data_IF_635124600415
#
_entry.id   IF_635124600415
#
_cell.length_a   1.000
_cell.length_b   1.000
_cell.length_c   1.000
_cell.angle_alpha   90.00
_cell.angle_beta   90.00
_cell.angle_gamma   90.00
#
_symmetry.space_group_name_H-M   'P 1'
#
loop_
_entity.id
_entity.type
_entity.pdbx_description
1 polymer ?
#
# COMPACT_ATOMS: atom_id res chain seq x y z
N UNK A 1 2.68 -7.02 -43.71
CA UNK A 1 4.14 -5.64 -43.22
C UNK A 1 3.52 -5.05 -42.16
N UNK A 2 2.63 -4.30 -41.65
CA UNK A 2 2.05 -3.82 -40.29
C UNK A 2 2.36 -4.67 -39.64
N UNK A 3 2.44 -6.42 -39.24
CA UNK A 3 2.41 -7.24 -38.40
C UNK A 3 4.13 -7.41 -37.92
N UNK A 4 4.76 -6.77 -38.79
CA UNK A 4 6.37 -7.68 -38.48
C UNK A 4 6.72 -6.44 -37.07
N UNK A 5 6.56 -5.16 -37.63
CA UNK A 5 6.71 -3.82 -36.89
C UNK A 5 6.08 -4.16 -35.26
N UNK A 6 4.54 -4.31 -35.14
CA UNK A 6 4.07 -4.49 -33.88
C UNK A 6 5.24 -5.66 -33.70
N UNK A 7 5.62 -6.50 -33.94
CA UNK A 7 6.12 -7.73 -33.45
C UNK A 7 7.94 -7.31 -32.51
N UNK A 8 8.00 -6.42 -33.52
CA UNK A 8 9.66 -5.70 -33.09
C UNK A 8 9.17 -4.45 -31.67
N UNK A 9 7.80 -3.53 -31.87
CA UNK A 9 7.69 -3.10 -31.15
C UNK A 9 7.47 -3.75 -29.47
N UNK A 10 7.27 -5.15 -29.83
CA UNK A 10 6.72 -5.90 -28.61
C UNK A 10 8.14 -6.95 -28.31
N UNK A 11 9.44 -7.20 -28.95
CA UNK A 11 9.74 -7.28 -28.80
C UNK A 11 11.52 -6.49 -27.65
N UNK A 12 10.50 -6.96 -26.41
CA UNK A 12 11.33 -6.86 -25.37
C UNK A 12 12.30 -6.76 -25.58
N UNK A 13 13.57 -5.83 -25.20
CA UNK A 13 14.86 -5.94 -25.68
C UNK A 13 15.42 -6.87 -24.86
N UNK A 14 17.03 -7.27 -24.72
CA UNK A 14 17.78 -8.40 -24.99
C UNK A 14 17.79 -8.25 -23.05
N UNK A 15 17.06 -9.14 -22.40
CA UNK A 15 16.97 -9.25 -20.57
C UNK A 15 16.19 -8.81 -19.95
N UNK A 16 15.07 -7.85 -20.55
CA UNK A 16 13.49 -7.49 -20.41
C UNK A 16 12.36 -8.34 -20.67
N UNK A 17 11.48 -9.09 -20.01
CA UNK A 17 10.57 -9.77 -20.00
C UNK A 17 9.11 -8.89 -20.16
N UNK A 18 8.18 -8.90 -20.81
CA UNK A 18 6.47 -8.45 -20.32
C UNK A 18 6.33 -8.53 -18.83
N UNK A 19 6.55 -10.01 -18.36
CA UNK A 19 6.02 -10.68 -17.03
C UNK A 19 6.91 -9.51 -16.10
N UNK A 20 7.76 -8.72 -16.15
CA UNK A 20 8.62 -7.61 -15.37
C UNK A 20 7.72 -6.44 -15.24
N UNK A 21 6.75 -6.16 -16.20
CA UNK A 21 5.44 -4.98 -16.73
C UNK A 21 4.34 -5.40 -15.42
N UNK A 22 4.25 -6.60 -15.51
CA UNK A 22 2.92 -6.99 -14.20
C UNK A 22 2.90 -7.71 -13.33
N UNK A 23 2.71 -6.63 -11.90
CA UNK A 23 2.62 -6.88 -10.67
C UNK A 23 3.36 -7.69 -10.19
N UNK A 24 4.74 -7.59 -8.82
CA UNK A 24 5.79 -6.44 -9.20
C UNK A 24 6.33 -6.12 -10.04
N UNK A 25 5.91 -4.97 -10.67
CA UNK A 25 6.58 -4.70 -11.83
C UNK A 25 8.15 -4.58 -11.82
N UNK A 26 8.77 -5.48 -12.06
CA UNK A 26 10.51 -5.28 -12.18
C UNK A 26 11.31 -6.52 -11.40
N UNK A 27 10.58 -7.31 -10.88
CA UNK A 27 11.73 -8.37 -9.66
C UNK A 27 11.39 -10.00 -9.97
N UNK A 28 11.08 -10.01 -11.48
CA UNK A 28 11.09 -11.47 -11.63
C UNK A 28 12.36 -12.09 -11.74
N UNK A 29 13.40 -11.29 -12.40
CA UNK A 29 14.93 -11.49 -12.16
C UNK A 29 15.70 -10.90 -11.37
N UNK A 30 15.15 -10.64 -10.34
CA UNK A 30 16.10 -10.49 -9.11
C UNK A 30 15.72 -11.45 -8.20
N UNK A 31 17.26 -11.13 -7.54
CA UNK A 31 17.35 -12.36 -6.41
C UNK A 31 16.01 -12.50 -5.14
N UNK A 32 15.95 -14.15 -4.81
CA UNK A 32 14.74 -13.55 -3.66
C UNK A 32 14.18 -12.38 -2.74
N UNK A 33 15.73 -12.81 -2.07
CA UNK A 33 15.71 -10.85 -1.35
C UNK A 33 15.01 -10.00 -1.16
N UNK A 34 15.38 -9.73 -2.31
CA UNK A 34 14.95 -8.27 -3.16
C UNK A 34 13.08 -8.58 -3.31
N UNK A 35 12.71 -9.26 -4.10
CA UNK A 35 11.13 -9.46 -4.19
C UNK A 35 10.03 -9.73 -2.59
N UNK A 36 10.81 -10.34 -1.88
CA UNK A 36 10.66 -10.34 -0.44
C UNK A 36 10.26 -9.03 -0.23
N UNK A 37 11.51 -8.64 -0.29
CA UNK A 37 11.53 -6.74 0.27
C UNK A 37 10.54 -5.81 -0.07
N UNK A 38 10.18 -6.21 -1.30
CA UNK A 38 9.75 -5.12 -2.46
C UNK A 38 7.82 -5.48 -2.35
N UNK A 39 7.39 -7.05 -1.98
CA UNK A 39 6.31 -7.03 -1.55
C UNK A 39 6.03 -6.68 -0.35
N UNK A 40 7.26 -6.89 0.93
CA UNK A 40 6.71 -6.52 2.42
C UNK A 40 6.55 -5.02 2.30
N UNK A 41 7.44 -4.17 1.87
CA UNK A 41 7.25 -2.46 1.65
C UNK A 41 6.06 -2.35 0.99
N UNK A 42 5.26 -3.07 -0.05
CA UNK A 42 4.49 -2.60 -0.64
C UNK A 42 2.88 -3.15 0.37
N UNK A 43 3.15 -3.87 1.16
CA UNK A 43 2.13 -4.07 2.08
C UNK A 43 1.85 -3.38 3.01
N UNK A 44 2.98 -2.83 3.69
CA UNK A 44 3.13 -1.56 5.11
C UNK A 44 2.85 -0.58 4.14
N UNK A 45 2.91 -0.02 2.98
CA UNK A 45 3.16 1.36 2.57
C UNK A 45 1.28 1.40 2.51
N UNK A 46 0.83 0.05 1.95
CA UNK A 46 -0.97 -0.27 0.96
C UNK A 46 -1.45 -0.21 2.46
N UNK A 47 -1.14 -0.90 3.68
CA UNK A 47 -1.82 -0.99 4.98
C UNK A 47 -1.86 -0.04 5.70
N UNK A 48 -0.70 1.50 5.76
CA UNK A 48 -0.82 2.38 6.25
C UNK A 48 -1.67 3.80 5.57
N UNK A 49 -1.79 2.98 4.79
CA UNK A 49 -2.78 3.91 3.21
C UNK A 49 -3.93 3.51 3.68
N UNK A 50 -4.30 2.37 3.70
CA UNK A 50 -5.71 1.90 4.06
C UNK A 50 -5.87 2.68 5.43
N UNK A 51 -4.75 2.26 7.21
CA UNK A 51 -5.50 3.18 7.87
C UNK A 51 -5.69 4.37 7.97
N UNK A 52 -4.72 5.15 7.25
CA UNK A 52 -4.71 6.95 7.17
C UNK A 52 -5.95 7.05 6.59
N UNK A 53 -6.72 6.02 5.54
CA UNK A 53 -7.68 6.95 4.83
C UNK A 53 -8.92 6.49 5.71
N UNK A 54 -8.90 5.49 6.43
CA UNK A 54 -9.92 5.14 7.59
C UNK A 54 -10.08 6.40 7.87
N UNK A 55 -9.09 6.81 8.96
CA UNK A 55 -9.14 7.76 10.18
C UNK A 55 -9.31 9.14 9.97
N UNK A 56 -8.67 9.38 7.84
CA UNK A 56 -8.89 10.16 7.77
C UNK A 56 -10.55 11.08 7.16
N UNK A 57 -11.40 9.86 6.57
CA UNK A 57 -12.11 9.81 5.49
C UNK A 57 -13.66 9.60 6.77
N UNK A 58 -13.35 8.01 7.18
CA UNK A 58 -14.37 7.58 8.04
C UNK A 58 -14.94 8.36 9.51
N UNK A 59 -13.78 8.69 10.60
CA UNK A 59 -13.55 9.28 11.46
C UNK A 59 -13.84 10.72 11.30
N UNK A 60 -14.21 11.37 10.32
CA UNK A 60 -13.83 12.87 9.82
C UNK A 60 -15.11 13.41 10.98
N UNK A 61 -16.36 12.72 10.75
CA UNK A 61 -17.33 13.54 11.58
C UNK A 61 -17.82 13.16 13.09
N UNK A 62 -17.15 12.02 13.27
CA UNK A 62 -17.34 11.58 14.26
C UNK A 62 -17.20 12.36 15.67
N UNK A 63 -17.78 12.97 16.65
CA UNK A 63 -17.84 13.44 17.61
C UNK A 63 -16.46 13.08 18.65
N UNK A 64 -16.85 11.77 19.07
CA UNK A 64 -16.44 10.56 20.13
C UNK A 64 -14.52 10.99 19.87
N UNK A 65 -14.27 11.14 18.09
CA UNK A 65 -12.84 10.70 18.50
C UNK A 65 -12.43 12.01 17.93
N UNK A 66 -12.92 12.97 17.35
CA UNK A 66 -12.43 14.49 16.73
C UNK A 66 -11.28 14.96 17.89
N UNK A 67 -11.05 14.62 18.83
CA UNK A 67 -10.35 15.10 19.83
C UNK A 67 -8.53 14.27 19.68
N UNK A 68 -8.47 13.29 19.41
CA UNK A 68 -7.81 12.50 19.52
C UNK A 68 -7.42 11.84 17.69
N UNK A 69 -8.41 12.29 17.56
CA UNK A 69 -8.32 11.63 15.29
C UNK A 69 -6.52 12.03 14.85
N UNK A 70 -6.38 13.37 15.16
CA UNK A 70 -4.91 13.82 14.44
C UNK A 70 -3.53 13.38 15.54
N UNK A 71 -3.69 13.40 16.46
CA UNK A 71 -2.62 12.49 17.14
C UNK A 71 -2.86 11.09 16.69
N UNK A 72 -4.04 10.44 16.99
CA UNK A 72 -3.74 8.84 15.92
C UNK A 72 -3.19 8.46 14.23
N UNK A 73 -3.92 9.70 13.99
CA UNK A 73 -3.21 10.04 12.50
C UNK A 73 -1.67 9.90 12.62
N UNK A 74 -1.30 11.17 13.56
CA UNK A 74 0.14 11.54 13.73
C UNK A 74 1.48 10.05 14.14
N UNK A 75 0.58 9.67 14.92
CA UNK A 75 0.93 8.74 15.88
C UNK A 75 0.97 7.21 14.79
N UNK A 76 0.21 6.74 13.71
CA UNK A 76 -0.26 5.79 12.76
C UNK A 76 1.14 6.28 12.04
N UNK A 77 1.51 6.91 11.18
CA UNK A 77 2.27 7.78 10.39
C UNK A 77 3.34 7.63 10.78
N UNK A 78 4.18 7.91 12.19
CA UNK A 78 5.42 7.70 12.84
C UNK A 78 5.34 6.46 12.87
N UNK A 79 4.67 5.93 13.33
CA UNK A 79 4.99 4.01 13.96
C UNK A 79 5.31 3.19 12.21
N UNK A 80 4.77 3.57 11.04
CA UNK A 80 4.75 3.16 10.09
C UNK A 80 5.82 3.46 9.39
N UNK A 81 6.53 5.12 9.47
CA UNK A 81 7.69 5.50 8.55
C UNK A 81 9.23 4.50 9.10
N UNK A 82 9.32 4.40 10.63
CA UNK A 82 10.38 3.43 10.68
C UNK A 82 10.19 1.87 10.30
N UNK A 83 9.79 0.54 9.79
CA UNK A 83 9.33 -0.18 8.61
C UNK A 83 9.18 0.23 7.33
N UNK A 84 8.51 0.98 7.18
CA UNK A 84 8.72 1.56 5.31
C UNK A 84 10.02 1.84 5.49
N UNK A 85 10.96 3.06 5.89
CA UNK A 85 12.52 3.46 5.66
C UNK A 85 13.26 2.40 5.99
N UNK A 86 13.14 1.19 6.82
CA UNK A 86 14.54 0.11 6.95
C UNK A 86 13.89 -0.96 5.92
N UNK A 87 13.00 -1.18 5.59
CA UNK A 87 12.60 -2.24 4.51
C UNK A 87 12.71 -1.61 3.02
N UNK A 88 12.44 -0.21 2.57
CA UNK A 88 13.58 0.65 1.61
C UNK A 88 15.14 0.51 1.35
N UNK A 89 15.53 0.38 2.72
CA UNK A 89 16.67 0.77 2.66
C UNK A 89 17.17 -0.93 2.32
N UNK A 90 16.66 -1.91 3.51
CA UNK A 90 16.77 -3.05 2.73
C UNK A 90 16.73 -3.59 0.85
N UNK A 91 15.85 -3.34 0.91
CA UNK A 91 15.57 -3.41 -0.76
C UNK A 91 16.56 -2.71 -1.45
N UNK A 92 16.67 -1.00 -1.15
CA UNK A 92 18.16 -0.37 -2.15
C UNK A 92 19.67 -1.13 -1.90
N UNK A 93 19.27 -2.05 -0.57
CA UNK A 93 20.98 -2.88 -0.84
C UNK A 93 20.64 -4.12 -1.30
N UNK A 94 19.82 -4.86 -1.57
CA UNK A 94 19.31 -6.38 -2.13
C UNK A 94 19.53 -5.98 -3.79
N UNK A 95 19.42 -4.80 -4.15
CA UNK A 95 19.21 -4.16 -5.44
C UNK A 95 20.75 -3.81 -5.72
N UNK A 96 21.76 -3.48 -5.08
CA UNK A 96 22.86 -2.95 -5.11
C UNK A 96 24.28 -3.79 -4.93
N UNK A 97 23.75 -5.28 -4.34
CA UNK A 97 24.73 -6.36 -4.42
C UNK A 97 25.87 -6.28 -3.45
N UNK A 98 25.64 -5.13 -2.34
CA UNK A 98 26.41 -4.85 -0.79
C UNK A 98 26.33 -5.91 0.23
N UNK A 99 27.51 -6.87 -0.01
CA UNK A 99 27.30 -7.88 1.07
C UNK A 99 27.88 -7.20 1.89
N UNK A 100 27.89 -7.81 3.53
CA UNK A 100 27.97 -7.64 5.08
C UNK A 100 27.13 -7.35 5.59
N UNK A 101 27.87 -7.53 6.93
CA UNK A 101 26.96 -8.21 8.47
C UNK A 101 26.13 -6.69 8.87
N UNK A 102 26.64 -5.41 8.12
CA UNK A 102 25.09 -4.22 8.22
C UNK A 102 23.95 -4.28 7.16
N UNK A 103 23.64 -4.89 6.41
CA UNK A 103 22.66 -5.80 5.59
C UNK A 103 22.12 -6.28 6.42
N UNK A 104 22.30 -7.52 6.84
CA UNK A 104 21.31 -8.50 7.78
C UNK A 104 21.19 -7.87 9.24
N UNK A 105 21.73 -7.16 9.25
CA UNK A 105 20.86 -6.48 10.92
C UNK A 105 20.42 -5.30 10.21
N UNK A 106 20.06 -4.89 9.30
CA UNK A 106 19.10 -3.73 8.75
C UNK A 106 17.95 -4.58 8.82
N UNK A 107 18.07 -5.96 7.81
CA UNK A 107 17.07 -6.93 7.49
C UNK A 107 16.10 -7.68 8.82
N UNK A 108 16.84 -7.54 9.91
CA UNK A 108 16.36 -8.05 11.00
C UNK A 108 15.71 -6.79 11.57
N UNK A 109 15.99 -5.78 11.96
CA UNK A 109 15.34 -4.63 12.21
C UNK A 109 13.95 -3.95 11.17
N UNK A 110 14.34 -4.46 10.26
CA UNK A 110 13.14 -4.06 8.81
C UNK A 110 11.98 -5.18 9.89
N UNK A 111 12.20 -6.58 9.62
CA UNK A 111 11.26 -7.69 10.07
C UNK A 111 10.94 -7.12 11.44
N UNK A 112 11.73 -7.60 12.58
CA UNK A 112 11.22 -6.55 13.83
C UNK A 112 10.16 -5.59 13.79
N UNK A 113 10.56 -5.06 13.34
CA UNK A 113 9.43 -3.51 13.18
C UNK A 113 8.52 -4.01 12.31
N UNK A 114 8.67 -4.69 11.57
CA UNK A 114 6.91 -4.76 10.59
C UNK A 114 6.28 -5.53 11.23
N UNK A 115 6.70 -6.69 11.76
CA UNK A 115 5.76 -7.79 12.73
C UNK A 115 5.43 -6.60 14.34
N UNK A 116 6.11 -6.42 14.71
CA UNK A 116 5.79 -5.57 16.14
C UNK A 116 4.49 -4.24 15.51
N UNK A 117 4.79 -4.02 15.06
CA UNK A 117 3.86 -2.67 14.13
C UNK A 117 2.55 -3.29 13.34
N UNK A 118 2.73 -4.47 12.93
CA UNK A 118 1.90 -5.21 12.63
C UNK A 118 0.73 -5.39 13.81
N UNK A 119 1.62 -6.31 14.32
CA UNK A 119 0.47 -7.01 15.37
C UNK A 119 -0.04 -6.10 16.23
N UNK A 120 0.64 -4.42 17.02
CA UNK A 120 -0.07 -3.63 17.61
C UNK A 120 -0.82 -3.08 17.09
N UNK A 121 -1.00 -2.96 15.47
CA UNK A 121 -1.92 -2.71 14.66
C UNK A 121 -3.52 -3.19 14.58
N UNK A 122 -3.03 -4.26 14.45
CA UNK A 122 -4.20 -5.74 14.46
C UNK A 122 -4.59 -5.82 16.23
N UNK A 123 -4.25 -5.71 16.89
CA UNK A 123 -4.31 -5.74 18.45
C UNK A 123 -5.00 -4.59 18.36
N UNK A 124 -4.72 -3.18 18.19
CA UNK A 124 -5.14 -1.97 18.46
C UNK A 124 -6.91 -1.98 17.96
N UNK A 125 -6.79 -2.43 16.41
CA UNK A 125 -8.30 -2.93 15.56
C UNK A 125 -9.57 -4.06 16.40
N UNK A 126 -8.42 -5.03 16.87
CA UNK A 126 -9.16 -6.06 17.95
C UNK A 126 -9.77 -5.30 19.30
N UNK A 127 -8.99 -4.49 19.59
CA UNK A 127 -9.27 -4.07 21.17
C UNK A 127 -10.48 -2.88 21.01
N UNK A 128 -10.64 -2.42 19.61
CA UNK A 128 -11.56 -0.92 19.21
C UNK A 128 -12.75 -2.07 18.45
N UNK A 129 -13.31 -3.08 19.72
CA UNK A 129 -14.23 -4.01 19.07
C UNK A 129 -15.62 -3.41 18.56
N UNK A 130 -15.95 -4.05 17.03
CA UNK A 130 -17.56 -3.47 16.68
C UNK A 130 -18.52 -3.57 17.67
N UNK A 131 -18.83 -3.92 18.39
CA UNK A 131 -19.61 -4.10 19.51
C UNK A 131 -19.52 -2.88 20.64
N UNK A 132 -18.68 -2.36 20.77
CA UNK A 132 -18.90 -1.50 22.18
C UNK A 132 -18.29 0.32 21.39
N UNK A 133 -18.12 0.35 20.21
CA UNK A 133 -17.59 1.49 19.51
C UNK A 133 -18.62 2.46 19.72
N UNK A 134 -19.95 2.17 19.54
CA UNK A 134 -21.51 2.85 19.90
C UNK A 134 -21.48 2.97 21.71
N UNK A 135 -21.03 3.72 22.03
CA UNK A 135 -21.55 3.61 23.37
C UNK A 135 -22.97 3.63 23.70
N UNK A 136 -23.50 3.28 25.04
CA UNK A 136 -24.91 3.08 25.46
C UNK A 136 -25.77 3.97 25.46
N UNK A 137 -26.91 3.85 24.21
CA UNK A 137 -27.76 5.25 23.80
C UNK A 137 -27.12 5.35 22.27
N UNK A 138 -25.95 4.79 21.57
CA UNK A 138 -26.24 5.57 20.36
C UNK A 138 -26.59 3.99 19.55
N UNK A 139 -26.99 4.11 18.26
CA UNK A 139 -27.53 3.41 17.49
C UNK A 139 -26.41 2.87 16.43
N UNK A 140 -26.14 2.05 16.42
CA UNK A 140 -25.30 0.92 15.26
C UNK A 140 -25.65 1.43 14.36
N UNK A 141 -24.47 1.71 13.49
CA UNK A 141 -24.56 2.07 11.71
C UNK A 141 -25.58 1.08 10.77
N UNK A 142 -26.23 1.84 10.56
CA UNK A 142 -26.86 0.96 9.66
C UNK A 142 -26.44 0.13 8.39
N UNK A 143 -25.75 0.95 7.30
CA UNK A 143 -24.86 0.57 6.27
C UNK A 143 -23.61 0.80 6.49
N UNK A 144 -22.97 -0.01 6.84
CA UNK A 144 -21.49 -0.58 7.02
C UNK A 144 -21.12 -0.45 5.67
N UNK A 145 -19.90 -0.25 5.33
CA UNK A 145 -19.15 -0.34 3.82
C UNK A 145 -19.21 -1.87 3.68
N UNK A 146 -20.06 -2.16 2.53
CA UNK A 146 -19.72 -3.23 1.87
C UNK A 146 -18.70 -4.14 2.11
N UNK A 147 -18.76 -5.29 2.50
CA UNK A 147 -17.73 -6.21 2.46
C UNK A 147 -16.99 -6.42 1.08
N UNK A 148 -17.98 -5.47 -0.37
CA UNK A 148 -17.04 -6.05 -2.00
C UNK A 148 -15.91 -4.49 -1.71
N UNK A 149 -16.36 -3.61 -1.04
CA UNK A 149 -16.09 -2.16 -1.11
C UNK A 149 -14.26 -2.07 -1.02
N UNK A 150 -13.88 -2.89 -0.33
CA UNK A 150 -12.53 -2.83 -0.15
C UNK A 150 -11.61 -4.02 -1.20
N UNK A 151 -12.25 -4.88 -1.80
CA UNK A 151 -11.67 -6.15 -2.56
C UNK A 151 -11.55 -4.96 -3.50
N UNK A 152 -12.71 -4.29 -4.44
CA UNK A 152 -12.81 -3.83 -5.22
C UNK A 152 -11.98 -2.58 -5.25
N UNK A 153 -11.84 -1.99 -4.43
CA UNK A 153 -10.79 -0.64 -4.61
C UNK A 153 -8.99 -1.36 -5.01
N UNK A 154 -9.21 -2.30 -4.15
CA UNK A 154 -7.87 -3.06 -4.23
C UNK A 154 -7.20 -3.13 -5.59
N UNK A 155 -8.36 -4.21 -5.87
CA UNK A 155 -8.48 -4.84 -7.58
C UNK A 155 -8.23 -3.77 -8.31
N UNK A 156 -8.86 -2.58 -8.54
CA UNK A 156 -8.89 -1.35 -9.43
C UNK A 156 -7.52 -0.67 -8.99
N UNK A 157 -7.09 -0.32 -7.61
CA UNK A 157 -5.47 0.40 -7.72
C UNK A 157 -4.33 -1.03 -8.14
N UNK A 158 -4.55 -2.24 -8.04
CA UNK A 158 -3.52 -3.14 -8.34
C UNK A 158 -3.75 -2.43 -10.29
N UNK A 159 -5.02 -2.33 -10.65
CA UNK A 159 -4.87 -2.53 -11.90
C UNK A 159 -4.60 -1.03 -12.65
N UNK A 160 -4.80 -0.07 -12.13
CA UNK A 160 -4.14 1.43 -12.18
C UNK A 160 -2.65 1.35 -12.17
N UNK A 161 -2.01 1.02 -11.06
CA UNK A 161 -1.17 0.93 -10.74
C UNK A 161 -0.05 0.19 -12.27
N UNK A 162 -0.44 -1.29 -12.25
CA UNK A 162 -0.04 -1.83 -13.22
C UNK A 162 -0.02 -0.87 -14.81
N UNK A 163 -0.89 -0.76 -15.27
CA UNK A 163 -1.62 0.34 -16.35
C UNK A 163 -0.47 1.47 -16.11
N UNK A 164 -0.27 2.19 -15.46
CA UNK A 164 0.55 3.57 -15.30
C UNK A 164 2.15 3.19 -15.41
N UNK A 165 2.35 2.07 -14.92
CA UNK A 165 3.69 2.12 -14.83
C UNK A 165 4.44 1.18 -16.20
N UNK A 166 3.05 0.28 -16.93
CA UNK A 166 3.16 -0.01 -18.60
C UNK A 166 3.40 1.47 -19.41
N UNK A 167 2.41 2.20 -19.13
CA UNK A 167 2.40 3.51 -19.97
C UNK A 167 3.70 4.31 -19.71
N UNK A 168 4.50 4.52 -18.54
CA UNK A 168 5.45 4.92 -18.11
C UNK A 168 6.85 4.78 -19.09
N UNK A 169 6.91 2.89 -18.76
CA UNK A 169 7.69 2.05 -19.41
C UNK A 169 7.92 2.26 -20.78
N UNK A 170 6.29 2.47 -21.99
CA UNK A 170 6.48 2.33 -23.00
C UNK A 170 6.52 3.84 -23.65
N UNK A 171 5.90 5.01 -22.93
CA UNK A 171 6.54 5.93 -22.95
C UNK A 171 7.64 6.55 -23.03
N UNK A 172 8.84 5.98 -21.99
CA UNK A 172 9.71 6.41 -21.62
C UNK A 172 11.20 5.75 -22.48
N UNK A 173 10.26 5.03 -23.78
CA UNK A 173 11.29 4.22 -24.64
C UNK A 173 11.70 2.87 -23.86
N UNK A 174 11.70 2.29 -22.93
CA UNK A 174 11.90 0.76 -21.78
C UNK A 174 13.12 1.60 -21.87
N UNK A 175 13.89 2.92 -21.20
CA UNK A 175 14.80 3.68 -20.12
C UNK A 175 14.37 3.48 -19.39
N UNK A 176 13.54 3.37 -18.26
CA UNK A 176 13.37 4.03 -17.24
C UNK A 176 13.95 2.89 -16.31
N UNK A 177 14.28 3.12 -15.43
CA UNK A 177 14.86 1.99 -14.10
C UNK A 177 13.78 0.75 -13.57
N UNK A 178 14.21 0.12 -13.06
CA UNK A 178 13.45 -1.28 -12.35
C UNK A 178 12.40 -0.22 -11.57
N UNK A 179 13.42 0.54 -10.32
CA UNK A 179 13.11 1.05 -9.18
C UNK A 179 12.07 2.15 -9.21
N UNK A 180 12.14 2.92 -10.08
CA UNK A 180 11.57 3.96 -10.86
C UNK A 180 9.76 3.48 -10.90
N UNK A 181 10.08 2.42 -11.63
CA UNK A 181 8.16 2.17 -12.17
C UNK A 181 7.80 1.88 -10.90
N UNK A 182 8.94 0.77 -10.32
CA UNK A 182 8.59 0.43 -8.94
C UNK A 182 7.85 1.35 -7.80
N UNK A 183 8.64 2.65 -7.66
CA UNK A 183 8.00 3.96 -6.92
C UNK A 183 6.56 4.00 -8.10
N UNK A 184 6.55 4.46 -9.12
CA UNK A 184 5.43 4.95 -9.82
C UNK A 184 4.34 3.74 -9.64
N UNK A 185 4.21 2.80 -9.45
CA UNK A 185 3.36 1.86 -9.45
C UNK A 185 2.91 1.92 -7.62
N UNK A 186 4.06 2.14 -6.91
CA UNK A 186 3.88 1.75 -5.59
C UNK A 186 2.74 3.68 -5.27
N UNK A 187 3.03 4.44 -5.72
CA UNK A 187 2.23 5.53 -5.44
C UNK A 187 1.38 5.83 -6.25
N UNK A 188 0.70 4.70 -7.41
CA UNK A 188 -0.37 4.65 -7.97
C UNK A 188 -1.43 4.05 -7.50
N UNK A 189 -0.65 3.28 -6.41
CA UNK A 189 -1.80 1.89 -5.86
C UNK A 189 -2.32 2.77 -4.66
N UNK A 190 -1.49 3.67 -4.09
CA UNK A 190 -1.93 4.13 -2.53
C UNK A 190 -2.52 5.50 -2.85
N UNK A 191 -2.53 6.46 -4.04
CA UNK A 191 -3.17 7.33 -4.37
C UNK A 191 -4.51 6.47 -5.02
N UNK A 192 -4.62 5.77 -5.59
CA UNK A 192 -6.23 4.88 -5.94
C UNK A 192 -7.04 4.19 -5.18
N UNK A 193 -6.23 3.97 -4.16
CA UNK A 193 -6.95 3.12 -2.66
C UNK A 193 -7.27 4.42 -1.88
N UNK A 194 -7.15 5.64 -1.66
CA UNK A 194 -7.63 6.46 -1.18
C UNK A 194 -8.56 7.23 -2.19
N UNK A 195 -8.35 7.04 -2.78
CA UNK A 195 -9.19 8.09 -3.96
C UNK A 195 -10.57 7.15 -3.75
N UNK A 196 -10.43 5.96 -4.27
CA UNK A 196 -11.49 5.19 -4.40
C UNK A 196 -12.26 4.82 -3.42
N UNK A 197 -11.49 4.88 -2.22
CA UNK A 197 -12.23 4.46 -0.69
C UNK A 197 -12.89 5.84 0.08
N UNK A 198 -11.77 6.93 0.00
CA UNK A 198 -12.76 8.21 0.82
C UNK A 198 -14.29 8.90 0.32
N UNK A 199 -14.84 8.80 -0.95
CA UNK A 199 -16.16 8.51 -1.23
C UNK A 199 -16.87 7.85 -0.67
N UNK A 200 -16.81 6.26 -0.14
CA UNK A 200 -17.51 5.48 0.90
C UNK A 200 -17.14 5.50 1.87
N UNK A 201 -16.02 5.59 2.29
CA UNK A 201 -15.71 6.09 3.78
C UNK A 201 -16.63 7.39 4.65
N UNK A 202 -16.63 8.66 3.24
CA UNK A 202 -17.65 9.52 3.83
C UNK A 202 -19.04 9.49 3.67
N UNK A 203 -19.57 8.61 3.03
CA UNK A 203 -20.72 8.50 3.24
C UNK A 203 -21.40 7.05 3.87
N UNK A 204 -20.51 6.58 4.03
CA UNK A 204 -20.18 5.92 5.37
C UNK A 204 -21.11 5.92 6.99
N UNK A 205 -21.93 5.90 7.28
CA UNK A 205 -23.03 6.27 8.65
C UNK A 205 -21.95 5.74 10.05
N UNK A 206 -21.64 6.60 11.03
CA UNK A 206 -20.79 6.50 12.20
C UNK A 206 -21.80 6.32 13.27
N UNK A 207 -21.19 6.37 14.31
CA UNK A 207 -22.97 6.34 15.26
C UNK A 207 -23.42 7.33 15.42
N UNK A 208 -24.64 7.26 15.75
CA UNK A 208 -25.63 8.43 15.39
C UNK A 208 -26.07 8.55 17.16
N UNK A 209 -25.54 9.50 17.72
CA UNK A 209 -26.07 9.75 19.10
C UNK A 209 -28.02 9.74 19.12
N UNK A 210 -28.66 9.27 20.14
CA UNK A 210 -30.20 9.12 19.53
C UNK A 210 -30.60 10.53 20.18
N UNK A 211 -31.77 11.30 19.63
CA UNK A 211 -32.64 12.59 19.59
C UNK A 211 -33.73 11.92 20.32
#
# INVERSE_FOLDING_TARGET
MISDRRREAVSLGPGIRAHHILWPPSFGGAPLGARVCANALAALVFLTALVQTYLCFYWQDDGQVDDSRYEDLWFSALMMAVPILLMRRRLAHALGDRRGVWPGLVAAAAWISSVLVTSLVLMAVGLTGHETYCSAGSIPPEHPLSDSVLPTAVLGALAAGSAVSWTVWVVSRRRVRPASLYRVWLTTITVTVVVSLAPWLRAAETCRTGA
#
